data_IF_685758648509
#
_entry.id   IF_685758648509
#
_cell.length_a   1.000
_cell.length_b   1.000
_cell.length_c   1.000
_cell.angle_alpha   90.00
_cell.angle_beta   90.00
_cell.angle_gamma   90.00
#
_symmetry.space_group_name_H-M   'P 1'
#
loop_
_entity.id
_entity.type
_entity.pdbx_description
1 polymer ?
#
# COMPACT_ATOMS: atom_id res chain seq x y z
N UNK A 1 9.74 2.86 -20.21
CA UNK A 1 9.81 2.75 -18.85
C UNK A 1 9.34 4.41 -18.88
N UNK A 2 7.73 5.17 -18.60
CA UNK A 2 7.18 5.94 -19.13
C UNK A 2 7.24 7.27 -17.42
N UNK A 3 8.28 7.79 -17.53
CA UNK A 3 8.50 8.56 -16.17
C UNK A 3 7.51 9.99 -16.16
N UNK A 4 7.34 10.39 -17.11
CA UNK A 4 5.91 11.36 -17.10
C UNK A 4 4.85 10.26 -16.07
N UNK A 5 3.91 9.71 -16.54
CA UNK A 5 3.17 8.94 -15.59
C UNK A 5 3.94 8.43 -14.17
N UNK A 6 4.88 7.71 -13.90
CA UNK A 6 5.43 7.55 -12.90
C UNK A 6 5.34 8.96 -12.00
N UNK A 7 5.97 10.30 -12.19
CA UNK A 7 6.34 11.10 -11.58
C UNK A 7 5.19 12.28 -11.45
N UNK A 8 3.82 12.16 -12.13
CA UNK A 8 2.92 13.14 -12.27
C UNK A 8 2.06 13.02 -11.26
N UNK A 9 1.88 13.97 -10.65
CA UNK A 9 0.77 14.30 -9.64
C UNK A 9 -0.64 13.79 -10.33
N UNK A 10 -1.26 12.73 -9.77
CA UNK A 10 -2.42 12.03 -10.18
C UNK A 10 -3.41 12.24 -9.21
N UNK A 11 -4.06 13.17 -9.46
CA UNK A 11 -5.07 14.03 -8.53
C UNK A 11 -6.32 12.81 -8.38
N UNK A 12 -7.23 12.53 -7.16
CA UNK A 12 -8.24 11.21 -7.13
C UNK A 12 -8.91 11.38 -7.59
N UNK A 13 -9.84 10.61 -8.88
CA UNK A 13 -10.84 9.91 -9.01
C UNK A 13 -11.85 10.26 -8.17
N UNK A 14 -13.45 10.74 -8.06
CA UNK A 14 -14.35 10.76 -7.56
C UNK A 14 -14.42 8.88 -6.50
N UNK A 15 -14.18 8.01 -7.27
CA UNK A 15 -13.81 6.47 -6.96
C UNK A 15 -12.69 5.93 -6.07
N UNK A 16 -11.66 6.94 -6.54
CA UNK A 16 -10.38 6.31 -6.24
C UNK A 16 -10.25 6.46 -4.53
N UNK A 17 -10.54 7.26 -4.21
CA UNK A 17 -10.47 7.81 -2.64
C UNK A 17 -10.69 6.63 -1.95
N UNK A 18 -12.39 6.04 -2.17
CA UNK A 18 -12.71 4.70 -1.49
C UNK A 18 -11.50 3.46 -1.04
N UNK A 19 -11.25 3.01 -1.98
CA UNK A 19 -10.35 2.37 -3.12
C UNK A 19 -8.95 2.35 -1.97
N UNK A 20 -8.47 3.25 -1.99
CA UNK A 20 -7.22 3.80 -1.55
C UNK A 20 -7.69 3.82 0.25
N UNK A 21 -8.39 3.91 0.87
CA UNK A 21 -8.81 3.65 2.11
C UNK A 21 -9.11 2.35 2.65
N UNK A 22 -9.67 1.52 1.42
CA UNK A 22 -10.21 0.11 1.83
C UNK A 22 -8.96 -0.56 1.69
N UNK A 23 -7.50 -0.46 0.98
CA UNK A 23 -6.45 -0.89 0.83
C UNK A 23 -5.65 -0.95 2.06
N UNK A 24 -5.95 0.61 2.29
CA UNK A 24 -5.10 1.11 3.76
C UNK A 24 -5.74 0.33 4.71
N UNK A 25 -7.37 0.19 5.29
CA UNK A 25 -7.28 -0.27 6.16
C UNK A 25 -6.89 -1.88 6.95
N UNK A 26 -7.07 -2.73 5.32
CA UNK A 26 -7.02 -3.96 4.98
C UNK A 26 -5.27 -3.87 4.96
N UNK A 27 -4.36 -3.03 4.93
CA UNK A 27 -2.87 -3.14 5.65
C UNK A 27 -2.87 -3.37 6.69
N UNK A 28 -3.12 -2.34 7.48
CA UNK A 28 -3.31 -2.00 9.01
C UNK A 28 -3.52 -2.86 9.88
N UNK A 29 -4.74 -3.76 9.19
CA UNK A 29 -5.22 -5.09 10.02
C UNK A 29 -4.31 -6.05 10.12
N UNK A 30 -3.69 -6.50 8.61
CA UNK A 30 -2.89 -7.72 8.86
C UNK A 30 -1.40 -7.11 9.43
N UNK A 31 -1.22 -5.29 9.48
CA UNK A 31 0.11 -4.71 10.15
C UNK A 31 0.09 -5.65 11.89
N UNK A 32 -1.52 -5.15 11.81
CA UNK A 32 -1.85 -5.72 13.79
C UNK A 32 -1.61 -7.17 14.12
N UNK A 33 -1.85 -7.49 12.78
CA UNK A 33 -1.61 -9.27 13.23
C UNK A 33 -0.50 -9.83 13.11
N UNK A 34 0.43 -9.21 12.30
CA UNK A 34 1.81 -9.78 12.13
C UNK A 34 2.56 -9.15 13.29
N UNK A 35 1.92 -8.17 14.28
CA UNK A 35 2.28 -7.46 15.86
C UNK A 35 2.26 -8.66 16.51
N UNK A 36 0.85 -8.94 16.72
CA UNK A 36 0.57 -9.59 17.61
C UNK A 36 0.82 -11.15 17.85
N UNK A 37 0.97 -11.95 16.22
CA UNK A 37 1.55 -12.93 16.34
C UNK A 37 2.81 -13.49 15.73
N UNK A 38 3.42 -12.65 15.51
CA UNK A 38 5.07 -12.98 14.72
C UNK A 38 6.19 -12.48 16.32
N UNK A 39 7.12 -13.68 16.30
CA UNK A 39 7.76 -13.28 17.16
C UNK A 39 8.82 -12.32 16.76
N UNK A 40 9.48 -11.19 17.91
CA UNK A 40 10.46 -10.30 17.65
C UNK A 40 11.74 -10.89 16.68
N UNK A 41 11.71 -10.86 15.18
CA UNK A 41 12.42 -11.30 14.16
C UNK A 41 13.02 -11.05 13.02
N UNK A 42 13.97 -10.76 12.24
CA UNK A 42 14.38 -9.97 11.22
C UNK A 42 12.94 -10.41 10.10
N UNK A 43 12.46 -11.49 10.41
CA UNK A 43 11.34 -11.88 9.56
C UNK A 43 10.03 -10.67 9.52
N UNK A 44 9.57 -10.84 10.99
CA UNK A 44 8.49 -9.66 11.13
C UNK A 44 8.95 -8.20 10.60
N UNK A 45 10.26 -7.63 10.83
CA UNK A 45 10.83 -6.69 10.28
C UNK A 45 10.59 -6.15 8.67
N UNK A 46 10.84 -7.94 7.99
CA UNK A 46 10.35 -7.16 6.75
C UNK A 46 8.95 -7.88 5.97
N UNK A 47 8.14 -8.30 7.21
CA UNK A 47 6.94 -8.28 7.05
C UNK A 47 6.04 -7.45 6.76
N UNK A 48 6.24 -5.99 7.99
CA UNK A 48 5.77 -5.03 7.63
C UNK A 48 6.28 -3.77 6.04
N UNK A 49 7.79 -3.81 6.23
CA UNK A 49 8.44 -3.07 5.17
C UNK A 49 7.65 -4.21 3.77
N UNK A 50 7.54 -5.03 3.62
CA UNK A 50 6.62 -5.63 2.20
C UNK A 50 5.22 -5.50 2.15
N UNK A 51 4.62 -5.55 3.22
CA UNK A 51 3.61 -4.95 3.27
C UNK A 51 2.82 -3.52 2.67
N UNK A 52 3.62 -2.70 3.66
CA UNK A 52 3.91 -1.03 3.77
C UNK A 52 4.16 -1.07 1.89
N UNK A 53 5.13 -1.99 1.36
CA UNK A 53 5.66 -1.99 -0.24
C UNK A 53 4.19 -2.11 -0.77
N UNK A 54 3.62 -3.13 -0.70
CA UNK A 54 2.67 -3.49 -1.19
C UNK A 54 1.51 -2.29 -1.21
N UNK A 55 1.25 -1.99 0.06
CA UNK A 55 0.15 -0.85 -0.28
C UNK A 55 0.40 0.00 -1.32
N UNK A 56 1.88 0.83 -0.96
CA UNK A 56 2.29 1.44 -2.09
C UNK A 56 2.08 1.62 -3.47
N UNK A 57 2.48 0.46 -4.00
CA UNK A 57 2.22 -0.11 -4.92
C UNK A 57 0.60 -0.24 -5.65
N UNK A 58 -0.06 -0.66 -4.89
CA UNK A 58 -1.64 -0.78 -5.02
C UNK A 58 -2.28 -0.05 -5.03
N UNK A 59 -1.89 1.24 -4.36
CA UNK A 59 -2.22 2.74 -4.50
C UNK A 59 -1.71 3.50 -6.07
N UNK A 60 -0.62 3.00 -6.23
CA UNK A 60 0.06 3.48 -7.34
C UNK A 60 -0.67 3.26 -8.90
N UNK A 61 -1.18 1.76 -8.53
CA UNK A 61 -1.71 1.21 -10.01
C UNK A 61 -2.86 1.95 -10.20
N UNK A 62 -3.56 2.20 -8.89
CA UNK A 62 -5.16 2.89 -9.08
C UNK A 62 -4.76 4.60 -9.57
N UNK A 63 -3.80 5.14 -9.04
CA UNK A 63 -3.68 6.53 -9.62
C UNK A 63 -2.89 6.90 -10.74
N UNK A 64 -2.17 5.59 -11.44
CA UNK A 64 -1.30 5.85 -12.59
C UNK A 64 -2.17 5.37 -13.81
N UNK A 65 -3.32 4.82 -13.64
CA UNK A 65 -3.44 3.82 -14.57
C UNK A 65 -5.60 4.16 -15.17
N UNK A 66 -5.92 4.98 -13.81
CA UNK A 66 -7.35 5.44 -13.95
C UNK A 66 -7.69 6.70 -14.01
#
# INVERSE_FOLDING_TARGET
MDFDNIYKYHAPKAKQPERYEKLREKAKEMACLIDELCPNSREKSLAFTNLEQSCMWANASIARNE
#
